data_IF_134553363178
#
_entry.id   IF_134553363178
#
_cell.length_a   1.000
_cell.length_b   1.000
_cell.length_c   1.000
_cell.angle_alpha   90.00
_cell.angle_beta   90.00
_cell.angle_gamma   90.00
#
_symmetry.space_group_name_H-M   'P 1'
#
loop_
_entity.id
_entity.type
_entity.pdbx_description
1 polymer ?
#
# COMPACT_ATOMS: atom_id res chain seq x y z
N UNK A 1 1.60 51.76 3.57
CA UNK A 1 3.21 50.64 3.29
C UNK A 1 2.09 49.56 3.98
N UNK A 2 1.88 48.49 3.51
CA UNK A 2 1.43 47.43 4.21
C UNK A 2 1.48 46.31 2.99
N UNK A 3 1.71 46.19 2.18
CA UNK A 3 2.03 45.17 0.79
C UNK A 3 3.04 44.38 1.98
N UNK A 4 4.27 44.97 2.36
CA UNK A 4 5.16 43.62 2.67
C UNK A 4 5.14 42.60 4.14
N UNK A 5 3.82 43.03 4.88
CA UNK A 5 3.01 42.03 5.62
C UNK A 5 2.74 40.35 5.12
N UNK A 6 1.90 40.93 4.65
CA UNK A 6 1.34 39.70 3.52
C UNK A 6 2.18 38.75 3.33
N UNK A 7 3.09 39.21 1.83
CA UNK A 7 4.13 38.40 1.19
C UNK A 7 4.92 37.64 2.15
N UNK A 8 5.43 38.15 3.70
CA UNK A 8 6.42 37.08 4.56
C UNK A 8 5.06 35.55 5.10
N UNK A 9 3.74 36.19 5.14
CA UNK A 9 2.98 35.29 5.85
C UNK A 9 2.82 34.01 4.89
N UNK A 10 2.40 34.84 3.46
CA UNK A 10 2.55 33.61 2.20
C UNK A 10 3.61 32.88 1.92
N UNK A 11 4.52 33.15 1.82
CA UNK A 11 5.56 32.81 1.77
C UNK A 11 6.13 31.54 3.26
N UNK A 12 5.73 31.86 3.95
CA UNK A 12 5.80 31.02 5.61
C UNK A 12 4.50 29.60 5.29
N UNK A 13 3.69 29.98 4.88
CA UNK A 13 2.63 29.27 4.58
C UNK A 13 3.18 28.06 3.26
N UNK A 14 3.96 28.29 2.32
CA UNK A 14 4.17 27.55 1.30
C UNK A 14 5.09 26.59 1.98
N UNK A 15 6.29 27.41 2.56
CA UNK A 15 7.34 26.36 2.60
C UNK A 15 6.77 25.58 3.92
N UNK A 16 5.84 25.63 5.06
CA UNK A 16 4.89 25.13 5.44
C UNK A 16 4.25 23.53 5.15
N UNK A 17 3.89 24.28 3.82
CA UNK A 17 2.85 22.83 2.62
C UNK A 17 3.86 21.87 2.23
N UNK A 18 5.38 22.26 1.92
CA UNK A 18 6.52 21.35 1.97
C UNK A 18 6.77 20.15 2.70
N UNK A 19 6.83 20.12 3.54
CA UNK A 19 6.75 19.26 4.61
C UNK A 19 5.54 18.01 4.85
N UNK A 20 4.68 18.82 4.87
CA UNK A 20 3.67 17.88 5.56
C UNK A 20 3.18 16.62 4.26
N UNK A 21 3.55 17.02 3.24
CA UNK A 21 3.98 15.70 2.11
C UNK A 21 5.27 14.63 2.20
N UNK A 22 5.21 14.22 3.16
CA UNK A 22 5.87 12.90 3.72
C UNK A 22 4.48 11.90 4.28
N UNK A 23 3.74 11.73 2.89
CA UNK A 23 2.84 11.13 2.81
C UNK A 23 3.82 9.80 3.31
N UNK A 24 3.78 9.13 4.31
CA UNK A 24 4.39 8.02 4.82
C UNK A 24 4.18 7.00 3.89
N UNK A 25 4.76 6.57 2.47
CA UNK A 25 4.71 5.99 1.82
C UNK A 25 4.93 4.16 2.33
N UNK A 26 3.73 4.04 2.89
CA UNK A 26 3.22 2.58 3.13
C UNK A 26 2.91 2.43 1.86
N UNK A 27 4.29 1.88 1.52
CA UNK A 27 3.86 1.04 -0.29
C UNK A 27 3.37 -0.14 0.51
N UNK A 28 1.92 -0.17 -0.27
CA UNK A 28 1.32 -1.67 0.02
C UNK A 28 2.38 -2.52 -0.16
N UNK A 29 3.23 -3.20 0.52
CA UNK A 29 4.37 -3.70 0.35
C UNK A 29 3.58 -5.27 -0.19
N UNK A 30 4.15 -5.33 -1.33
CA UNK A 30 3.54 -6.76 -1.97
C UNK A 30 3.78 -8.23 -0.84
N UNK A 31 2.93 -8.80 -0.27
CA UNK A 31 3.22 -9.61 0.18
C UNK A 31 3.47 -11.10 -0.33
N UNK A 32 3.94 -12.28 0.08
CA UNK A 32 4.34 -13.33 -0.59
C UNK A 32 2.67 -14.23 -0.54
N UNK A 33 1.86 -14.89 -0.81
CA UNK A 33 0.87 -15.82 -0.78
C UNK A 33 1.17 -16.46 0.54
N UNK A 34 -0.18 -16.86 1.60
CA UNK A 34 0.28 -18.58 2.18
C UNK A 34 -0.48 -19.34 1.32
N UNK A 35 0.17 -21.10 1.40
CA UNK A 35 -0.23 -21.95 1.29
C UNK A 35 -1.43 -22.44 2.22
N UNK A 36 -2.60 -22.52 1.48
CA UNK A 36 -3.34 -23.66 2.92
C UNK A 36 -4.12 -24.31 2.05
N UNK A 37 -3.58 -26.09 3.27
CA UNK A 37 -3.72 -27.12 2.51
C UNK A 37 -5.48 -27.29 2.56
N UNK A 38 -6.05 -28.33 2.01
CA UNK A 38 -7.69 -28.41 2.07
C UNK A 38 -7.27 -30.04 2.16
N UNK A 39 -7.75 -30.21 3.73
CA UNK A 39 -7.75 -31.83 4.05
C UNK A 39 -8.15 -32.68 3.40
N UNK A 40 -9.76 -32.50 3.13
CA UNK A 40 -11.30 -33.04 2.84
C UNK A 40 -10.42 -32.80 1.04
N UNK A 41 -9.75 -32.27 0.12
CA UNK A 41 -9.82 -32.40 -1.24
C UNK A 41 -8.27 -33.18 -1.39
N UNK A 42 -7.04 -32.99 -0.40
CA UNK A 42 -5.91 -32.96 -0.83
C UNK A 42 -5.31 -32.08 -1.50
N UNK A 43 -5.58 -30.66 -1.23
CA UNK A 43 -4.83 -29.56 -2.91
C UNK A 43 -4.84 -28.43 -1.77
N UNK A 44 -3.43 -28.53 -2.49
CA UNK A 44 -2.76 -26.65 -1.99
C UNK A 44 -3.54 -25.28 -2.29
N UNK A 45 -3.91 -24.41 -1.86
CA UNK A 45 -4.43 -23.40 -2.59
C UNK A 45 -3.55 -22.18 -2.32
N UNK A 46 -3.25 -20.95 -2.63
CA UNK A 46 -2.70 -19.76 -2.30
C UNK A 46 -3.76 -18.71 -2.11
N UNK A 47 -3.54 -17.94 -0.70
CA UNK A 47 -4.43 -17.41 0.08
C UNK A 47 -3.86 -16.23 0.61
N UNK A 48 -4.40 -15.22 0.46
CA UNK A 48 -3.82 -13.63 0.69
C UNK A 48 -3.68 -13.72 2.22
N UNK A 49 -2.05 -13.00 2.40
CA UNK A 49 -2.07 -13.46 3.96
C UNK A 49 -2.64 -12.20 4.93
N UNK A 50 -3.84 -11.45 4.41
CA UNK A 50 -4.46 -10.88 5.43
C UNK A 50 -5.97 -11.14 5.47
N UNK A 51 -6.33 -12.07 4.37
CA UNK A 51 -7.53 -12.35 4.27
C UNK A 51 -8.09 -13.74 4.73
N UNK A 52 -6.64 -14.49 3.93
CA UNK A 52 -6.51 -16.31 4.18
C UNK A 52 -8.01 -16.67 3.25
N UNK A 53 -8.57 -15.72 2.19
CA UNK A 53 -9.42 -16.09 0.81
C UNK A 53 -8.09 -16.66 -0.53
N UNK A 54 -8.52 -17.44 -0.89
CA UNK A 54 -8.28 -17.79 -2.10
C UNK A 54 -7.83 -16.52 -3.38
N UNK A 55 -6.38 -16.61 -3.33
CA UNK A 55 -5.73 -15.27 -4.72
C UNK A 55 -4.94 -16.00 -5.52
N UNK A 56 -5.75 -15.99 -6.81
CA UNK A 56 -4.85 -16.27 -8.26
C UNK A 56 -4.45 -14.86 -8.87
N UNK A 57 -4.79 -14.03 -8.27
CA UNK A 57 -3.95 -12.26 -9.01
C UNK A 57 -3.05 -11.98 -8.39
N UNK A 58 -2.39 -11.03 -9.08
CA UNK A 58 -1.40 -9.93 -8.45
C UNK A 58 -2.24 -8.88 -7.24
N UNK A 59 -3.55 -8.92 -7.63
CA UNK A 59 -4.14 -8.19 -6.20
C UNK A 59 -5.34 -9.05 -5.37
N UNK A 60 -5.37 -9.08 -4.29
CA UNK A 60 -6.08 -10.08 -3.50
C UNK A 60 -7.39 -9.25 -4.62
N UNK A 61 -8.96 -9.55 -4.34
CA UNK A 61 -9.99 -9.48 -4.79
C UNK A 61 -10.53 -8.83 -3.45
N UNK A 62 -10.33 -9.09 -2.55
CA UNK A 62 -11.33 -8.65 -0.83
C UNK A 62 -10.52 -7.23 -0.36
N UNK A 63 -9.28 -7.53 -0.29
CA UNK A 63 -8.67 -6.33 0.41
C UNK A 63 -7.98 -5.71 -0.16
N UNK A 64 -7.59 -5.42 -1.37
CA UNK A 64 -6.45 -4.96 -2.11
C UNK A 64 -5.12 -5.47 -1.89
N UNK A 65 -4.62 -5.59 -1.29
CA UNK A 65 -3.12 -5.96 -1.01
C UNK A 65 -3.04 -7.37 -2.11
N UNK A 66 -1.45 -6.29 -2.31
CA UNK A 66 -0.62 -6.96 -3.60
C UNK A 66 0.16 -8.06 -3.17
N UNK A 67 0.15 -9.11 -4.27
CA UNK A 67 0.83 -10.20 -3.83
C UNK A 67 2.03 -10.64 -4.66
N UNK A 68 3.04 -10.69 -3.69
CA UNK A 68 4.42 -11.23 -4.28
C UNK A 68 4.46 -12.64 -4.75
N UNK A 69 4.28 -13.23 -5.85
CA UNK A 69 4.36 -14.42 -6.33
C UNK A 69 5.78 -14.63 -6.80
N UNK A 70 6.60 -13.94 -6.48
CA UNK A 70 8.28 -14.02 -6.67
C UNK A 70 8.76 -14.35 -8.02
N UNK A 71 8.03 -14.15 -8.86
CA UNK A 71 8.53 -14.79 -10.52
C UNK A 71 9.85 -13.97 -10.64
N UNK A 72 10.90 -14.43 -10.82
CA UNK A 72 11.75 -13.52 -10.69
C UNK A 72 11.81 -13.07 -12.45
N UNK A 73 12.45 -12.18 -12.51
CA UNK A 73 12.20 -11.68 -14.16
C UNK A 73 13.35 -11.98 -14.94
#
# INVERSE_FOLDING_TARGET
MSFNKAKKAHEKLMSERKEVTKINKNKRTAMKPIELIDDERGTTHNCCPKCEVEVDAKYCSYCGQEIDWGYES
#
